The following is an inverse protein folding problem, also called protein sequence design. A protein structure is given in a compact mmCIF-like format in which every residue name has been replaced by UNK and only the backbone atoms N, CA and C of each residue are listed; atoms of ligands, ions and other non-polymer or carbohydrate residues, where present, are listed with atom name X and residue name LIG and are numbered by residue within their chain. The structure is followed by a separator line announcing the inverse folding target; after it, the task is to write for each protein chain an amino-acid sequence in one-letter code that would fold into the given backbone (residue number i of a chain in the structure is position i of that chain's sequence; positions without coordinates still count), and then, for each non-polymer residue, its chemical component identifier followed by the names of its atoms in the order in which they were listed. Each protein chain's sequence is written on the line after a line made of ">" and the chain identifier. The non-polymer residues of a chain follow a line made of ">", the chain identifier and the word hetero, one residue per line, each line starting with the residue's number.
data_IF_964966877263
#
_entry.id   IF_964966877263
#
_cell.length_a   1.000
_cell.length_b   1.000
_cell.length_c   1.000
_cell.angle_alpha   90.00
_cell.angle_beta   90.00
_cell.angle_gamma   90.00
#
_symmetry.space_group_name_H-M   'P 1'
#
loop_
_entity.id
_entity.type
_entity.pdbx_description
1 polymer ?
#
# COMPACT_ATOMS: atom_id res chain seq x y z
N UNK A 1 -5.76 -6.35 -17.13
CA UNK A 1 -6.57 -5.82 -16.44
C UNK A 1 -6.42 -4.25 -16.43
N UNK A 2 -8.01 -3.73 -16.66
CA UNK A 2 -8.57 -2.50 -17.31
C UNK A 2 -9.08 -1.58 -15.98
N UNK A 3 -8.68 -0.53 -15.60
CA UNK A 3 -9.71 -0.05 -14.80
C UNK A 3 -9.78 1.47 -15.16
N UNK A 4 -11.06 1.74 -15.16
CA UNK A 4 -12.00 2.96 -15.60
C UNK A 4 -12.44 3.03 -14.03
N UNK A 5 -11.99 4.57 -13.67
CA UNK A 5 -13.11 5.29 -12.59
C UNK A 5 -13.34 6.59 -12.68
N UNK A 6 -14.97 6.24 -12.33
CA UNK A 6 -16.29 7.13 -12.68
C UNK A 6 -16.25 8.05 -11.79
N UNK A 7 -15.11 8.68 -10.78
CA UNK A 7 -15.22 9.35 -9.66
C UNK A 7 -15.14 11.01 -10.37
N UNK A 8 -16.53 12.30 -10.23
CA UNK A 8 -16.08 13.41 -10.05
C UNK A 8 -14.51 13.76 -9.47
N UNK A 9 -13.95 13.75 -10.09
CA UNK A 9 -12.57 15.04 -9.70
C UNK A 9 -12.91 16.03 -9.40
N UNK A 10 -12.77 17.06 -8.38
CA UNK A 10 -12.56 18.00 -8.39
C UNK A 10 -11.62 18.73 -8.89
N UNK A 11 -11.06 18.33 -9.97
CA UNK A 11 -9.74 18.77 -10.35
C UNK A 11 -10.00 20.23 -11.59
N UNK A 12 -11.29 20.89 -11.24
CA UNK A 12 -11.54 22.27 -12.43
C UNK A 12 -11.63 22.08 -13.72
N UNK A 13 -11.55 20.96 -14.24
CA UNK A 13 -11.81 20.42 -15.79
C UNK A 13 -13.19 19.62 -15.66
N UNK A 14 -14.13 20.62 -16.22
CA UNK A 14 -15.03 20.67 -16.07
C UNK A 14 -15.61 19.56 -17.17
N UNK A 15 -15.03 18.30 -17.84
CA UNK A 15 -15.06 17.60 -18.87
C UNK A 15 -15.57 16.05 -18.64
N UNK A 16 -17.11 16.08 -18.55
CA UNK A 16 -17.42 14.36 -18.36
C UNK A 16 -16.84 13.20 -18.92
N UNK A 17 -15.88 13.62 -20.40
CA UNK A 17 -15.47 12.58 -21.18
C UNK A 17 -14.18 12.51 -21.02
N UNK A 18 -13.36 12.99 -19.90
CA UNK A 18 -12.10 12.55 -19.70
C UNK A 18 -12.12 11.59 -18.19
N UNK A 19 -12.72 10.74 -18.40
CA UNK A 19 -12.93 9.52 -17.28
C UNK A 19 -10.99 8.88 -17.51
N UNK A 20 -10.46 9.42 -15.83
CA UNK A 20 -9.05 8.75 -16.05
C UNK A 20 -8.99 7.24 -16.23
N UNK A 21 -8.43 6.47 -17.19
CA UNK A 21 -8.26 5.35 -18.01
C UNK A 21 -7.01 4.86 -17.33
N UNK A 22 -6.85 3.46 -16.49
CA UNK A 22 -5.45 3.08 -16.57
C UNK A 22 -5.53 1.29 -16.99
N UNK A 23 -4.34 1.27 -17.32
CA UNK A 23 -3.94 -0.23 -17.62
C UNK A 23 -3.58 -0.94 -16.74
N UNK A 24 -3.92 -1.30 -15.47
CA UNK A 24 -3.43 -2.03 -14.06
C UNK A 24 -2.05 -3.08 -14.63
N UNK A 25 -2.84 -3.73 -15.32
CA UNK A 25 -2.01 -5.49 -15.83
C UNK A 25 -2.04 -5.29 -16.85
N UNK A 26 -0.78 -5.75 -17.71
CA UNK A 26 -0.64 -6.31 -19.18
C UNK A 26 0.58 -6.81 -19.07
N UNK A 27 0.83 -8.12 -19.90
CA UNK A 27 2.11 -8.57 -19.76
C UNK A 27 1.69 -10.11 -20.50
N UNK A 28 3.23 -10.84 -21.00
CA UNK A 28 2.76 -12.18 -21.47
C UNK A 28 3.57 -12.70 -19.86
N UNK A 29 3.01 -14.10 -19.86
CA UNK A 29 3.39 -14.91 -18.08
C UNK A 29 3.33 -16.17 -18.89
N UNK A 30 4.73 -16.76 -18.62
CA UNK A 30 5.53 -18.36 -18.84
C UNK A 30 5.06 -18.84 -17.87
N UNK A 31 4.34 -20.41 -17.83
CA UNK A 31 4.71 -21.61 -16.65
C UNK A 31 5.35 -22.15 -17.36
N UNK A 32 6.55 -22.55 -16.65
CA UNK A 32 7.71 -23.85 -16.39
C UNK A 32 7.98 -24.19 -15.58
N UNK A 33 7.08 -25.92 -15.67
CA UNK A 33 7.09 -26.31 -14.19
C UNK A 33 7.34 -25.81 -12.79
N UNK A 34 8.48 -25.74 -12.37
CA UNK A 34 8.08 -24.80 -10.91
C UNK A 34 8.46 -23.42 -10.85
N UNK A 35 8.79 -23.11 -11.89
CA UNK A 35 8.85 -21.17 -12.42
C UNK A 35 7.80 -21.14 -13.26
N UNK A 36 7.77 -20.01 -13.15
CA UNK A 36 6.24 -18.86 -13.59
C UNK A 36 7.21 -17.24 -13.44
N UNK A 37 7.36 -17.31 -14.87
CA UNK A 37 7.99 -15.82 -15.79
C UNK A 37 6.53 -14.81 -15.80
N UNK A 38 6.57 -13.33 -15.54
CA UNK A 38 5.73 -12.47 -16.21
C UNK A 38 6.20 -11.36 -16.57
N UNK A 39 6.25 -10.92 -17.95
CA UNK A 39 7.21 -9.57 -18.51
C UNK A 39 5.66 -8.57 -19.25
N UNK A 40 5.77 -7.49 -18.41
CA UNK A 40 5.06 -6.65 -18.74
C UNK A 40 4.41 -5.65 -17.43
N UNK A 41 3.63 -5.02 -17.88
CA UNK A 41 3.24 -4.31 -16.28
C UNK A 41 2.32 -4.78 -15.68
N UNK A 42 2.79 -4.63 -14.42
CA UNK A 42 2.15 -6.05 -13.27
C UNK A 42 2.21 -4.96 -11.65
N UNK A 43 1.71 -5.65 -10.99
CA UNK A 43 1.41 -5.04 -9.68
C UNK A 43 3.30 -5.48 -8.85
N UNK A 44 3.84 -4.62 -8.04
CA UNK A 44 4.90 -5.06 -7.09
C UNK A 44 4.86 -5.65 -6.22
N UNK A 45 5.19 -7.25 -6.28
CA UNK A 45 5.60 -7.79 -4.59
C UNK A 45 5.78 -7.24 -3.61
N UNK A 46 5.48 -6.22 -3.04
CA UNK A 46 6.17 -5.49 -1.96
C UNK A 46 5.64 -6.42 -0.88
N UNK A 47 4.80 -7.49 -0.65
CA UNK A 47 4.40 -7.78 0.59
C UNK A 47 3.76 -7.74 1.53
N UNK A 48 3.40 -7.62 2.60
CA UNK A 48 2.13 -7.27 3.48
C UNK A 48 0.85 -7.82 3.22
N UNK A 49 -0.11 -8.63 3.74
CA UNK A 49 -1.31 -9.38 3.59
C UNK A 49 -2.11 -7.65 3.20
N UNK A 50 -2.34 -6.77 3.98
CA UNK A 50 -3.44 -5.55 3.06
C UNK A 50 -2.51 -5.39 1.60
N UNK A 51 -1.24 -5.39 0.98
CA UNK A 51 -1.26 -4.99 -0.07
C UNK A 51 -2.06 -6.23 -1.06
N UNK A 52 -1.86 -7.45 -0.88
CA UNK A 52 -2.44 -8.64 -1.57
C UNK A 52 -4.08 -8.60 -1.72
N UNK A 53 -4.50 -7.89 -0.66
CA UNK A 53 -5.93 -8.02 -0.82
C UNK A 53 -6.61 -7.45 -2.07
N UNK A 54 -8.24 -7.98 -2.10
CA UNK A 54 -8.59 -7.00 -3.53
C UNK A 54 -9.56 -5.51 -2.69
N UNK A 55 -9.01 -4.11 -3.13
CA UNK A 55 -9.36 -2.85 -2.51
C UNK A 55 -10.82 -2.69 -2.69
N UNK A 56 -11.53 -3.89 -3.13
CA UNK A 56 -13.41 -3.77 -2.46
C UNK A 56 -13.56 -4.26 -0.88
N UNK A 57 -12.63 -5.11 -0.67
CA UNK A 57 -12.65 -5.70 0.77
C UNK A 57 -11.90 -4.76 1.68
N UNK A 58 -11.20 -3.47 1.67
CA UNK A 58 -10.54 -2.73 2.61
C UNK A 58 -11.79 -1.12 2.69
N UNK A 59 -11.46 -1.20 3.85
CA UNK A 59 -12.63 -0.27 4.43
C UNK A 59 -11.85 1.17 4.80
N UNK A 60 -10.21 0.85 5.11
CA UNK A 60 -9.58 2.25 5.08
C UNK A 60 -8.12 1.44 4.84
N UNK A 61 -7.02 1.94 4.34
CA UNK A 61 -5.66 1.46 3.89
C UNK A 61 -4.78 2.34 4.64
N UNK A 62 -3.43 1.33 5.33
CA UNK A 62 -2.64 2.67 5.83
C UNK A 62 -1.74 3.30 5.22
N UNK A 63 -1.16 4.16 5.53
CA UNK A 63 -0.37 5.46 5.03
C UNK A 63 0.73 4.51 4.32
N UNK A 64 1.35 3.61 4.41
CA UNK A 64 2.47 3.17 3.59
C UNK A 64 1.38 2.47 2.35
N UNK A 65 0.37 1.76 2.16
CA UNK A 65 -0.46 1.06 1.07
C UNK A 65 -1.01 2.31 0.63
N UNK A 66 -1.63 2.99 1.09
CA UNK A 66 -2.10 4.25 0.23
C UNK A 66 -1.47 5.34 -0.52
N UNK A 67 -0.03 5.09 -0.26
CA UNK A 67 0.77 6.03 -1.04
C UNK A 67 1.91 4.78 -1.91
N UNK A 68 1.70 3.92 -2.09
CA UNK A 68 2.47 3.42 -2.80
C UNK A 68 2.22 3.30 -4.07
N UNK A 69 3.44 3.39 -4.93
CA UNK A 69 2.64 2.99 -6.91
C UNK A 69 2.77 1.38 -6.99
N UNK A 70 1.62 1.19 -6.84
CA UNK A 70 1.02 -0.42 -7.40
C UNK A 70 1.83 -0.82 -8.40
N UNK A 71 1.91 -0.29 -9.55
CA UNK A 71 1.48 -0.89 -10.93
C UNK A 71 2.90 -0.38 -11.50
N UNK A 72 3.66 -1.00 -11.74
CA UNK A 72 4.92 -0.84 -12.54
C UNK A 72 5.28 -2.20 -13.87
N UNK A 73 6.16 -1.79 -15.09
CA UNK A 73 6.66 -2.60 -16.05
C UNK A 73 7.72 -3.23 -15.74
N UNK A 74 8.11 -4.81 -15.54
CA UNK A 74 9.15 -5.09 -15.79
C UNK A 74 8.99 -6.60 -16.13
N UNK A 75 10.07 -7.69 -15.42
CA UNK A 75 10.07 -8.64 -15.28
C UNK A 75 9.78 -9.44 -13.79
N UNK A 76 9.23 -10.47 -13.68
CA UNK A 76 9.12 -11.33 -12.48
C UNK A 76 9.37 -12.37 -13.06
N UNK A 77 9.89 -13.11 -11.89
CA UNK A 77 10.08 -14.71 -11.81
C UNK A 77 10.19 -15.36 -10.65
N UNK A 78 9.18 -16.14 -10.40
CA UNK A 78 8.49 -16.72 -9.46
C UNK A 78 9.11 -18.10 -9.42
N UNK A 79 9.52 -18.98 -8.19
CA UNK A 79 9.77 -20.23 -8.19
C UNK A 79 9.30 -20.51 -6.85
N UNK A 80 8.34 -21.86 -7.80
CA UNK A 80 7.45 -22.37 -6.44
C UNK A 80 8.54 -23.83 -5.93
N UNK A 81 8.67 -23.93 -4.76
CA UNK A 81 9.43 -24.68 -4.09
C UNK A 81 8.95 -26.11 -4.11
N UNK A 82 7.89 -26.05 -3.23
CA UNK A 82 6.84 -26.69 -3.13
C UNK A 82 5.31 -25.83 -3.25
N UNK A 83 4.23 -26.76 -3.11
CA UNK A 83 2.78 -26.12 -3.28
C UNK A 83 2.77 -24.79 -2.48
N UNK A 84 3.27 -24.86 -1.08
CA UNK A 84 3.33 -24.13 0.01
C UNK A 84 3.96 -23.19 0.22
N UNK A 85 5.48 -22.98 -0.63
CA UNK A 85 6.00 -22.39 -0.74
C UNK A 85 6.72 -21.78 -2.25
N UNK A 86 6.90 -20.09 -2.11
CA UNK A 86 6.89 -19.35 -3.40
C UNK A 86 7.85 -18.45 -3.00
N UNK A 87 9.28 -18.58 -3.90
CA UNK A 87 10.03 -17.39 -3.96
C UNK A 87 9.96 -16.79 -5.01
N UNK A 88 9.68 -15.03 -4.78
CA UNK A 88 9.61 -14.15 -5.99
C UNK A 88 10.99 -13.18 -6.53
N UNK A 89 11.64 -13.28 -7.70
CA UNK A 89 11.99 -11.95 -7.60
C UNK A 89 11.63 -10.95 -8.74
N UNK A 90 11.65 -9.71 -8.45
CA UNK A 90 10.77 -8.50 -9.14
C UNK A 90 11.93 -7.67 -9.96
N UNK A 91 12.46 -7.25 -11.02
CA UNK A 91 13.04 -6.24 -11.79
C UNK A 91 12.06 -5.44 -12.25
N UNK A 92 11.60 -4.38 -12.27
CA UNK A 92 10.76 -3.52 -12.43
C UNK A 92 10.90 -1.93 -12.82
N UNK A 93 10.45 -0.94 -13.74
CA UNK A 93 11.10 0.45 -13.52
C UNK A 93 10.31 0.64 -12.56
N UNK A 94 11.22 1.76 -11.98
CA UNK A 94 10.85 2.88 -10.85
C UNK A 94 10.04 3.99 -11.15
N UNK A 95 10.15 4.32 -12.50
CA UNK A 95 9.50 5.65 -12.84
C UNK A 95 8.27 5.64 -13.20
N UNK A 96 7.65 4.77 -13.03
CA UNK A 96 5.83 4.76 -12.70
C UNK A 96 5.36 5.99 -12.02
N UNK A 97 4.73 6.92 -12.12
CA UNK A 97 4.01 8.51 -11.67
C UNK A 97 4.53 9.60 -12.35
N UNK A 98 3.51 10.20 -10.84
CA UNK A 98 4.52 11.94 -11.56
C UNK A 98 5.55 11.83 -11.13
N UNK A 99 6.65 11.53 -11.87
CA UNK A 99 8.12 11.63 -11.17
C UNK A 99 8.46 12.83 -11.50
N UNK A 100 8.23 13.96 -12.33
CA UNK A 100 8.42 15.08 -12.99
C UNK A 100 7.84 15.65 -11.49
N UNK A 101 7.11 15.26 -11.25
CA UNK A 101 6.74 16.57 -9.59
C UNK A 101 7.25 16.13 -8.66
N UNK A 102 7.82 14.86 -8.15
CA UNK A 102 8.36 14.54 -7.30
C UNK A 102 9.65 14.57 -7.21
N UNK A 103 10.77 14.54 -8.02
CA UNK A 103 11.79 14.07 -8.61
C UNK A 103 12.42 15.77 -8.92
N UNK A 104 11.56 16.63 -9.89
CA UNK A 104 11.55 17.86 -10.41
C UNK A 104 12.95 18.19 -10.82
N UNK A 105 13.98 19.13 -10.29
CA UNK A 105 15.39 19.26 -11.22
C UNK A 105 16.25 18.06 -10.19
N UNK A 106 16.06 17.18 -9.59
CA UNK A 106 17.12 16.41 -8.82
C UNK A 106 17.58 15.36 -10.46
N UNK A 107 18.83 15.31 -10.38
CA UNK A 107 19.64 14.50 -11.78
C UNK A 107 18.92 12.67 -11.57
N UNK A 108 18.44 12.74 -12.47
CA UNK A 108 17.58 11.02 -13.01
C UNK A 108 18.95 10.21 -12.68
N UNK A 109 18.61 9.43 -12.69
CA UNK A 109 19.29 7.71 -12.21
C UNK A 109 19.61 7.44 -13.03
N UNK A 110 20.49 6.76 -14.30
CA UNK A 110 21.15 6.20 -15.05
C UNK A 110 19.76 4.40 -15.35
N UNK A 111 19.94 4.35 -14.20
CA UNK A 111 19.13 2.55 -14.36
C UNK A 111 17.69 2.88 -12.80
N UNK A 112 16.25 3.05 -13.70
CA UNK A 112 15.34 3.53 -12.73
C UNK A 112 15.18 2.54 -12.86
N UNK A 113 15.16 1.63 -11.63
CA UNK A 113 14.36 0.47 -11.25
C UNK A 113 14.68 -0.17 -9.94
N UNK A 114 13.89 -1.02 -9.65
CA UNK A 114 13.38 -1.72 -8.18
C UNK A 114 13.21 -3.14 -8.49
N UNK A 115 13.83 -3.70 -7.20
CA UNK A 115 14.29 -4.86 -6.83
C UNK A 115 13.70 -5.50 -6.38
N UNK A 116 13.14 -6.38 -5.76
CA UNK A 116 12.18 -6.76 -5.24
C UNK A 116 12.15 -8.73 -4.97
N UNK A 117 12.64 -9.14 -3.79
CA UNK A 117 12.35 -10.28 -3.27
C UNK A 117 11.58 -10.51 -2.48
N UNK A 118 10.84 -11.58 -2.54
CA UNK A 118 9.22 -11.85 -1.78
C UNK A 118 9.35 -13.25 -1.71
N UNK A 119 8.90 -13.56 -0.54
CA UNK A 119 8.53 -15.03 0.11
C UNK A 119 7.28 -14.75 0.62
N UNK A 120 6.24 -16.24 -0.27
CA UNK A 120 5.05 -16.08 0.55
C UNK A 120 5.12 -18.13 0.72
N UNK A 121 5.24 -17.71 2.16
CA UNK A 121 4.86 -19.16 2.78
C UNK A 121 3.11 -19.59 3.32
N UNK A 122 3.11 -20.56 3.09
CA UNK A 122 1.22 -21.47 3.80
C UNK A 122 1.89 -22.32 4.41
N UNK A 123 1.55 -22.49 5.71
CA UNK A 123 1.80 -23.45 6.68
C UNK A 123 0.49 -24.22 7.31
N UNK A 124 0.35 -24.97 6.50
CA UNK A 124 -1.15 -25.84 6.72
C UNK A 124 -2.44 -25.14 6.73
N UNK A 125 -2.17 -24.01 6.33
CA UNK A 125 -3.44 -23.15 5.82
C UNK A 125 -3.87 -22.01 7.07
N UNK A 126 -3.38 -22.97 8.00
CA UNK A 126 -2.99 -21.95 9.64
C UNK A 126 -2.57 -20.65 9.59
N UNK A 127 -1.26 -20.84 9.15
CA UNK A 127 -0.40 -19.63 9.12
C UNK A 127 0.10 -19.52 7.94
N UNK A 128 0.08 -17.92 7.09
CA UNK A 128 0.98 -17.80 5.49
C UNK A 128 1.51 -16.16 5.86
N UNK A 129 2.95 -16.60 5.30
CA UNK A 129 3.48 -15.21 4.79
C UNK A 129 3.56 -14.83 3.52
N UNK A 130 3.98 -13.32 3.80
CA UNK A 130 3.98 -12.13 2.64
C UNK A 130 5.14 -11.56 2.49
N UNK A 131 6.23 -12.01 2.53
CA UNK A 131 7.57 -11.53 3.64
C UNK A 131 8.26 -10.67 2.60
N UNK A 132 8.73 -9.51 2.41
CA UNK A 132 9.70 -9.31 1.23
C UNK A 132 10.73 -7.92 1.65
N UNK A 133 11.15 -8.04 0.71
CA UNK A 133 12.60 -6.77 0.71
C UNK A 133 13.14 -5.80 -0.35
N UNK A 134 12.37 -4.84 -0.52
CA UNK A 134 12.81 -3.67 -2.16
C UNK A 134 13.84 -2.70 -1.73
N UNK A 135 14.38 -2.48 -2.96
CA UNK A 135 15.33 -1.89 -3.28
C UNK A 135 15.09 -0.61 -4.81
N UNK A 136 15.03 0.46 -4.42
CA UNK A 136 14.39 0.96 -5.52
C UNK A 136 15.67 2.19 -5.73
N UNK A 137 15.77 2.58 -6.85
CA UNK A 137 16.77 3.57 -7.28
C UNK A 137 15.88 4.66 -7.68
N UNK A 138 16.17 5.72 -6.86
CA UNK A 138 14.79 6.93 -7.35
C UNK A 138 15.45 7.99 -7.93
N UNK A 139 16.52 9.11 -7.65
CA UNK A 139 17.53 10.04 -8.72
C UNK A 139 19.21 9.28 -8.15
N UNK A 140 19.94 10.02 -8.75
CA UNK A 140 21.28 9.96 -8.77
C UNK A 140 21.58 9.84 -7.50
N UNK A 141 22.35 8.66 -6.44
CA UNK A 141 22.69 8.77 -5.51
C UNK A 141 21.75 8.73 -4.62
N UNK A 142 20.71 8.42 -4.50
CA UNK A 142 18.78 8.37 -3.98
C UNK A 142 18.30 7.41 -4.31
N UNK A 143 17.98 6.52 -3.10
CA UNK A 143 17.47 4.71 -3.02
C UNK A 143 16.09 5.31 -2.18
N UNK A 144 15.64 3.91 -2.37
CA UNK A 144 14.27 3.85 -1.48
C UNK A 144 14.77 2.28 -1.08
N UNK A 145 14.60 2.05 0.03
CA UNK A 145 14.63 0.66 0.98
C UNK A 145 13.26 0.39 1.21
N UNK A 146 12.73 -1.04 1.19
CA UNK A 146 11.18 -1.27 1.71
C UNK A 146 11.42 -2.52 1.99
N UNK A 147 10.71 -2.98 2.68
CA UNK A 147 10.41 -4.23 3.68
C UNK A 147 9.11 -3.91 4.33
N UNK A 148 8.67 -5.25 4.67
CA UNK A 148 7.38 -6.16 5.08
C UNK A 148 7.19 -7.05 5.20
N UNK A 149 6.44 -7.29 6.66
CA UNK A 149 6.24 -8.70 7.05
C UNK A 149 5.11 -9.03 7.12
N UNK A 150 4.31 -9.56 5.94
CA UNK A 150 2.63 -9.80 6.36
C UNK A 150 2.46 -11.16 6.76
N UNK A 151 1.77 -11.07 7.77
CA UNK A 151 1.09 -12.58 8.46
C UNK A 151 -0.20 -12.78 8.59
N UNK A 152 -0.73 -13.74 7.71
CA UNK A 152 -2.27 -14.21 8.10
C UNK A 152 -2.48 -15.54 8.94
N UNK A 153 -3.74 -15.25 9.70
CA UNK A 153 -3.64 -16.54 10.49
C UNK A 153 -5.15 -16.84 10.25
N UNK A 154 -5.40 -17.98 10.30
CA UNK A 154 -6.68 -18.88 10.08
C UNK A 154 -6.87 -19.64 11.14
N UNK A 155 -7.12 -19.01 12.09
CA UNK A 155 -7.19 -20.01 13.53
C UNK A 155 -8.49 -20.57 13.63
N UNK A 156 -9.55 -20.89 12.99
CA UNK A 156 -10.52 -21.36 12.83
C UNK A 156 -11.66 -20.64 11.98
N UNK A 157 -12.32 -21.85 11.00
CA UNK A 157 -13.67 -21.19 10.06
C UNK A 157 -14.03 -20.14 10.49
N UNK A 158 -13.96 -19.75 11.98
CA UNK A 158 -14.75 -18.22 12.38
C UNK A 158 -13.74 -17.10 12.63
N UNK A 159 -12.51 -17.75 12.88
CA UNK A 159 -11.50 -16.46 12.89
C UNK A 159 -10.13 -16.44 12.31
N UNK A 160 -10.55 -15.25 11.50
CA UNK A 160 -9.58 -14.80 10.74
C UNK A 160 -8.55 -14.01 11.43
N UNK A 161 -7.49 -13.20 11.29
CA UNK A 161 -6.52 -12.37 11.43
C UNK A 161 -5.47 -12.02 10.18
N UNK A 162 -5.15 -10.58 10.29
CA UNK A 162 -3.66 -10.67 9.57
C UNK A 162 -3.17 -9.85 10.27
N UNK A 163 -1.69 -9.65 10.70
CA UNK A 163 -0.83 -8.75 10.92
C UNK A 163 0.17 -8.01 10.03
N UNK A 164 0.32 -7.00 9.79
CA UNK A 164 1.36 -6.72 8.43
C UNK A 164 2.43 -5.59 9.36
N UNK A 165 3.84 -6.03 9.23
CA UNK A 165 4.84 -4.99 9.86
C UNK A 165 5.54 -4.15 8.48
N UNK A 166 5.74 -3.36 8.52
CA UNK A 166 6.11 -2.57 6.89
C UNK A 166 6.92 -1.24 7.53
N UNK A 167 8.02 -1.04 7.08
CA UNK A 167 8.69 -0.21 6.94
C UNK A 167 9.47 0.45 5.32
N UNK A 168 9.31 1.30 5.50
CA UNK A 168 10.40 2.34 3.95
C UNK A 168 10.90 3.24 4.55
N UNK A 169 12.51 3.67 3.93
CA UNK A 169 13.00 4.43 3.98
C UNK A 169 13.56 4.99 2.54
N UNK A 170 13.50 6.18 2.30
CA UNK A 170 12.88 6.84 0.76
C UNK A 170 14.31 7.87 1.28
N UNK A 171 15.15 7.72 0.00
CA UNK A 171 16.15 9.17 0.02
C UNK A 171 15.06 9.83 -0.46
N UNK A 172 14.12 10.46 -1.28
CA UNK A 172 13.47 11.11 -1.95
C UNK A 172 12.17 11.01 -1.35
N UNK A 173 11.33 11.73 -0.41
CA UNK A 173 9.92 11.38 -0.36
C UNK A 173 9.00 11.02 -1.12
N UNK A 174 8.43 9.77 -1.29
CA UNK A 174 7.74 9.06 -2.67
C UNK A 174 6.39 9.50 -1.51
N UNK A 175 5.62 8.81 -0.39
CA UNK A 175 4.85 9.20 -0.08
C UNK A 175 4.33 10.49 -0.28
N UNK A 176 5.37 11.58 0.27
CA UNK A 176 4.79 13.03 0.17
C UNK A 176 4.63 13.12 2.20
N UNK A 177 4.69 12.49 2.91
CA UNK A 177 3.81 12.83 3.93
C UNK A 177 4.44 14.05 4.49
N UNK A 178 6.05 13.62 4.41
CA UNK A 178 6.97 14.79 5.19
C UNK A 178 6.85 15.44 4.40
N UNK A 179 7.14 15.71 2.90
CA UNK A 179 6.98 16.80 2.29
C UNK A 179 5.94 17.44 2.36
N UNK A 180 4.85 17.16 2.85
CA UNK A 180 3.29 18.06 3.02
C UNK A 180 3.66 18.64 4.30
N UNK A 181 4.20 17.86 5.56
CA UNK A 181 4.47 18.24 6.74
C UNK A 181 5.73 19.91 6.69
N UNK A 182 6.95 19.56 6.08
CA UNK A 182 7.89 21.02 6.40
C UNK A 182 7.50 21.52 5.07
N UNK A 183 6.99 21.45 4.11
CA UNK A 183 6.62 22.34 3.08
C UNK A 183 8.08 22.19 2.27
N UNK A 184 7.58 22.56 0.87
CA UNK A 184 8.48 22.86 -0.33
C UNK A 184 8.28 24.03 -1.18
N UNK A 185 8.35 25.11 -0.20
CA UNK A 185 7.49 26.29 -1.05
C UNK A 185 8.73 26.67 -2.21
N UNK A 186 10.07 26.51 -2.00
CA UNK A 186 10.95 27.23 -2.23
C UNK A 186 12.22 25.80 -3.55
N UNK A 187 11.25 24.54 -2.90
CA UNK A 187 12.01 23.47 -3.42
C UNK A 187 11.27 23.06 -4.99
N UNK A 188 11.93 22.63 -5.64
CA UNK A 188 11.36 21.47 -7.35
C UNK A 188 10.85 20.22 -7.01
N UNK A 189 11.06 19.69 -5.77
CA UNK A 189 11.15 17.95 -5.43
C UNK A 189 10.85 17.91 -3.96
N UNK A 190 10.44 16.95 -3.93
CA UNK A 190 9.89 16.59 -2.58
C UNK A 190 11.35 16.33 -1.59
N UNK A 191 10.71 16.58 -0.12
CA UNK A 191 11.95 16.53 0.97
C UNK A 191 12.99 15.13 0.85
N UNK A 192 13.82 15.63 1.45
CA UNK A 192 14.80 14.14 1.68
C UNK A 192 14.90 13.32 2.66
N UNK A 193 15.23 12.26 2.86
CA UNK A 193 16.01 11.47 4.17
C UNK A 193 13.56 11.07 4.39
N UNK A 194 13.07 10.71 4.28
CA UNK A 194 12.05 9.96 5.06
C UNK A 194 12.09 8.78 5.27
N UNK A 195 11.10 9.02 6.21
CA UNK A 195 11.04 7.64 7.11
C UNK A 195 9.82 7.29 7.51
N UNK A 196 9.18 5.87 7.25
CA UNK A 196 8.13 5.40 7.69
C UNK A 196 7.53 4.00 8.33
N UNK A 197 6.81 4.04 8.83
CA UNK A 197 6.57 2.67 9.66
C UNK A 197 5.35 2.38 10.00
N UNK A 198 4.59 1.13 9.35
CA UNK A 198 3.39 0.88 9.65
C UNK A 198 2.99 -0.33 9.90
N UNK A 199 2.10 0.02 11.46
CA UNK A 199 1.75 -2.13 11.60
C UNK A 199 0.19 -1.50 11.91
N UNK A 200 -0.22 -3.19 11.25
CA UNK A 200 -1.59 -2.98 10.44
C UNK A 200 -2.06 -4.07 11.56
N UNK A 201 -3.21 -4.84 12.12
CA UNK A 201 -3.61 -5.54 12.63
C UNK A 201 -5.18 -5.78 11.91
N UNK A 202 -5.21 -6.91 11.43
CA UNK A 202 -7.20 -6.78 11.13
C UNK A 202 -7.29 -8.09 11.57
N UNK A 203 -8.77 -8.23 12.12
CA UNK A 203 -9.50 -9.69 12.61
C UNK A 203 -10.79 -9.42 12.02
N UNK A 204 -10.94 -10.84 12.05
CA UNK A 204 -12.99 -11.21 11.53
C UNK A 204 -12.93 -12.27 11.99
N UNK A 205 -14.06 -12.12 12.68
CA UNK A 205 -15.02 -13.10 13.36
C UNK A 205 -16.46 -13.42 12.85
N UNK A 206 -16.54 -14.34 12.51
CA UNK A 206 -17.81 -14.57 11.78
C UNK A 206 -18.24 -15.84 12.90
N UNK A 207 -19.42 -15.08 13.34
CA UNK A 207 -20.08 -15.09 14.85
C UNK A 207 -21.34 -16.21 14.38
N UNK A 208 -21.90 -15.67 13.18
CA UNK A 208 -22.82 -16.96 12.37
C UNK A 208 -22.41 -16.68 11.45
N UNK A 209 -23.59 -17.91 10.54
CA UNK A 209 -23.17 -18.38 9.29
C UNK A 209 -23.30 -17.08 8.14
N UNK A 210 -23.79 -16.23 8.40
CA UNK A 210 -24.49 -15.17 7.42
C UNK A 210 -23.46 -13.68 7.96
N UNK A 211 -23.16 -13.99 9.09
CA UNK A 211 -22.67 -12.84 10.01
C UNK A 211 -21.20 -12.55 10.03
N UNK A 212 -20.85 -11.58 9.66
CA UNK A 212 -19.28 -11.26 10.13
C UNK A 212 -19.07 -9.99 10.69
N UNK A 213 -17.99 -9.94 11.83
CA UNK A 213 -17.76 -8.90 12.59
C UNK A 213 -16.19 -8.28 12.38
N UNK A 214 -15.65 -7.43 12.13
CA UNK A 214 -14.50 -6.92 11.53
C UNK A 214 -14.03 -5.72 12.55
N UNK A 215 -12.74 -5.56 13.11
CA UNK A 215 -12.03 -4.58 13.91
C UNK A 215 -10.42 -4.71 12.49
N UNK A 216 -9.85 -3.66 12.85
CA UNK A 216 -8.78 -3.01 11.88
C UNK A 216 -8.28 -1.84 12.74
N UNK A 217 -6.62 -2.08 13.51
CA UNK A 217 -6.14 -1.30 13.97
C UNK A 217 -4.76 -0.77 13.23
N UNK A 218 -4.06 0.66 13.32
CA UNK A 218 -3.00 0.83 12.52
C UNK A 218 -2.41 2.03 13.21
N UNK A 219 -1.30 1.46 13.13
CA UNK A 219 -0.31 2.14 14.25
C UNK A 219 1.04 3.05 13.17
N UNK A 220 0.82 4.12 12.45
CA UNK A 220 2.14 4.81 11.79
C UNK A 220 2.77 5.96 12.37
N UNK A 221 3.74 5.33 11.46
CA UNK A 221 4.96 7.11 12.29
C UNK A 221 5.56 7.49 10.74
N UNK A 222 5.57 8.85 10.73
CA UNK A 222 6.47 9.68 9.77
C UNK A 222 7.91 10.28 10.03
N UNK A 223 8.87 10.28 9.76
CA UNK A 223 10.22 10.85 10.27
C UNK A 223 10.95 11.18 9.17
N UNK A 224 12.18 11.93 10.07
CA UNK A 224 12.99 12.44 8.77
C UNK A 224 14.43 10.89 9.39
N UNK A 225 15.35 10.36 8.52
CA UNK A 225 16.19 9.81 9.42
C UNK A 225 17.44 10.31 9.24
N UNK A 226 17.81 11.69 8.63
CA UNK A 226 18.70 11.70 8.56
C UNK A 226 18.67 13.60 8.13
N UNK A 227 19.02 14.73 8.74
CA UNK A 227 19.14 16.00 8.23
C UNK A 227 19.65 16.04 6.84
N UNK A 228 18.66 17.49 6.87
CA UNK A 228 19.39 18.09 5.39
C UNK A 228 19.37 19.59 6.17
N UNK A 229 19.89 20.41 5.05
CA UNK A 229 20.12 22.03 5.55
C UNK A 229 18.71 22.55 5.99
N UNK A 230 17.57 22.32 5.62
CA UNK A 230 16.23 22.66 6.01
C UNK A 230 15.43 21.88 6.83
N UNK A 231 15.94 20.66 6.64
CA UNK A 231 14.68 19.64 7.93
C UNK A 231 15.32 18.93 8.34
N UNK A 232 14.87 18.90 10.18
CA UNK A 232 16.00 18.39 10.91
C UNK A 232 15.18 16.50 11.41
N UNK A 233 16.19 15.72 11.46
CA UNK A 233 16.19 14.81 11.64
C UNK A 233 15.39 14.50 12.84
N UNK A 234 14.19 13.64 13.06
CA UNK A 234 13.40 13.01 13.99
C UNK A 234 12.22 12.19 13.33
N UNK A 235 10.97 12.33 14.27
CA UNK A 235 10.01 12.16 14.30
C UNK A 235 8.83 13.32 13.76
N UNK A 236 8.31 13.09 13.13
CA UNK A 236 7.14 14.35 12.96
C UNK A 236 5.78 14.14 12.99
N UNK A 237 5.26 13.14 12.73
CA UNK A 237 3.81 12.51 12.98
C UNK A 237 3.93 10.92 13.68
N UNK A 238 3.11 11.10 14.38
CA UNK A 238 2.01 9.42 14.50
C UNK A 238 0.90 9.43 14.32
N UNK A 239 0.31 8.67 13.64
CA UNK A 239 -0.95 8.58 12.91
C UNK A 239 -1.52 7.06 13.38
N UNK A 240 -2.92 6.64 14.33
CA UNK A 240 -3.80 5.42 14.70
C UNK A 240 -4.37 6.33 13.53
N UNK A 241 -5.31 4.28 12.81
CA UNK A 241 -6.29 4.22 12.37
C UNK A 241 -6.62 3.05 13.01
N UNK A 242 -8.33 3.60 12.86
CA UNK A 242 -9.13 2.05 13.10
C UNK A 242 -10.38 2.28 12.68
N UNK A 243 -10.85 0.81 11.98
CA UNK A 243 -11.60 0.99 11.71
C UNK A 243 -12.38 -0.54 12.61
N UNK A 244 -13.83 -0.66 12.16
CA UNK A 244 -14.85 -1.92 12.58
C UNK A 244 -15.46 -1.77 12.10
N UNK A 245 -16.22 -3.05 11.82
CA UNK A 245 -18.12 -3.23 11.36
C UNK A 245 -18.79 -4.70 11.23
N UNK A 246 -19.82 -4.15 10.89
CA UNK A 246 -20.88 -5.44 10.92
C UNK A 246 -21.05 -5.34 9.12
N UNK A 247 -20.70 -7.11 8.68
CA UNK A 247 -20.91 -7.21 7.57
C UNK A 247 -22.10 -8.94 7.17
N UNK A 248 -22.78 -8.35 6.56
CA UNK A 248 -24.20 -9.06 6.18
C UNK A 248 -24.24 -9.95 4.98
N UNK A 249 -23.81 -11.22 5.06
CA UNK A 249 -23.74 -12.38 3.73
C UNK A 249 -25.42 -13.07 3.80
N UNK A 250 -26.26 -12.57 2.39
CA UNK A 250 -27.51 -13.29 2.78
C UNK A 250 -27.86 -14.34 1.86
N UNK A 251 -26.83 -14.45 0.83
CA UNK A 251 -26.50 -16.05 0.44
C UNK A 251 -25.03 -16.23 0.18
N UNK A 252 -24.71 -17.73 -0.27
CA UNK A 252 -23.60 -18.18 -0.55
C UNK A 252 -22.47 -17.23 -2.01
N UNK A 253 -23.33 -16.40 -2.36
CA UNK A 253 -22.76 -15.72 -3.66
C UNK A 253 -21.60 -14.27 -3.20
N UNK A 254 -20.99 -13.62 -3.48
CA UNK A 254 -19.87 -12.57 -2.75
C UNK A 254 -20.60 -11.17 -3.03
N UNK A 255 -22.25 -11.19 -2.62
CA UNK A 255 -22.38 -9.96 -2.40
C UNK A 255 -22.90 -10.41 -0.96
N UNK A 256 -22.64 -9.03 -0.11
CA UNK A 256 -22.33 -8.37 1.10
C UNK A 256 -22.78 -7.10 1.55
N UNK A 257 -23.65 -6.92 2.67
CA UNK A 257 -23.74 -5.27 3.00
C UNK A 257 -22.99 -5.04 3.93
N UNK A 258 -22.46 -4.08 4.25
CA UNK A 258 -22.00 -3.39 5.86
C UNK A 258 -22.35 -2.32 6.28
N UNK A 259 -22.01 -2.12 7.61
CA UNK A 259 -22.04 -1.11 8.22
C UNK A 259 -20.89 -0.83 8.86
N UNK A 260 -19.73 -0.05 8.76
CA UNK A 260 -18.37 -0.20 8.89
C UNK A 260 -17.99 1.72 9.49
N UNK A 261 -17.68 1.75 10.47
CA UNK A 261 -17.12 3.23 10.94
C UNK A 261 -15.37 2.86 10.64
N UNK A 262 -14.95 4.09 10.69
CA UNK A 262 -13.55 4.42 10.13
C UNK A 262 -12.82 5.57 10.92
N UNK A 263 -12.61 5.81 11.24
CA UNK A 263 -11.67 7.24 12.04
C UNK A 263 -9.85 6.58 12.29
N UNK A 264 -9.28 8.19 12.16
CA UNK A 264 -7.94 8.49 12.11
C UNK A 264 -7.64 9.38 13.07
N UNK A 265 -6.56 9.35 13.59
CA UNK A 265 -6.27 10.52 14.53
C UNK A 265 -4.12 10.62 14.22
N UNK A 266 -4.33 11.87 14.02
CA UNK A 266 -2.83 12.18 13.40
C UNK A 266 -2.11 13.14 14.79
N UNK A 267 -1.52 12.97 15.50
CA UNK A 267 -0.66 13.86 16.18
C UNK A 267 0.94 14.40 15.77
N UNK A 268 0.96 15.26 15.58
CA UNK A 268 2.23 15.91 15.14
C UNK A 268 3.30 16.44 16.53
N UNK A 269 5.03 16.02 16.04
CA UNK A 269 5.53 16.68 17.60
C UNK A 269 5.88 18.17 17.17
N UNK A 270 6.19 18.42 18.29
CA UNK A 270 6.45 20.06 18.45
C UNK A 270 7.08 20.92 17.39
N UNK A 271 7.76 20.18 16.60
CA UNK A 271 8.91 20.61 15.38
C UNK A 271 7.66 20.78 14.20
N UNK A 272 6.94 19.93 14.31
CA UNK A 272 5.83 19.30 12.89
C UNK A 272 4.78 21.05 13.32
N UNK A 273 4.27 20.56 14.81
CA UNK A 273 3.40 21.84 15.09
C UNK A 273 4.31 23.18 14.53
N UNK A 274 5.43 23.70 15.00
CA UNK A 274 5.90 24.59 14.91
C UNK A 274 6.28 25.37 13.25
N UNK A 275 6.27 24.02 12.65
CA UNK A 275 6.23 24.43 10.65
C UNK A 275 4.42 24.29 10.69
N UNK A 276 3.49 24.78 11.42
CA UNK A 276 1.77 25.24 11.08
C UNK A 276 1.09 23.88 11.26
N UNK A 277 1.50 22.58 11.27
CA UNK A 277 0.87 21.69 11.43
C UNK A 277 -0.38 21.45 13.14
N UNK A 278 -1.18 21.05 12.91
CA UNK A 278 -2.46 21.05 14.01
C UNK A 278 -2.85 19.27 14.23
N UNK A 279 -2.69 18.94 15.37
CA UNK A 279 -2.98 17.81 15.61
C UNK A 279 -4.44 17.50 14.87
N UNK A 280 -5.32 16.52 14.59
CA UNK A 280 -6.88 16.69 14.04
C UNK A 280 -6.74 14.99 14.19
N UNK A 281 -8.45 14.58 14.14
CA UNK A 281 -8.82 13.35 14.31
C UNK A 281 -10.69 13.38 12.78
N UNK A 282 -10.25 12.54 11.96
CA UNK A 282 -11.05 11.94 10.89
C UNK A 282 -12.15 11.08 11.24
N UNK A 283 -13.38 10.94 10.80
CA UNK A 283 -14.49 10.33 11.16
C UNK A 283 -15.41 9.89 10.27
N UNK A 284 -15.46 8.65 9.93
CA UNK A 284 -16.47 7.90 8.59
C UNK A 284 -17.24 7.18 8.86
N UNK A 285 -18.99 7.21 8.99
CA UNK A 285 -19.70 6.07 8.57
C UNK A 285 -20.11 5.76 7.48
N UNK A 286 -20.13 4.17 6.77
CA UNK A 286 -20.30 3.81 5.75
C UNK A 286 -21.49 3.07 5.85
N UNK A 287 -22.24 2.98 4.94
CA UNK A 287 -23.16 1.68 4.68
C UNK A 287 -23.23 1.23 3.38
N UNK A 288 -23.27 0.32 3.48
CA UNK A 288 -23.20 0.05 1.34
C UNK A 288 -23.54 -1.91 1.52
N UNK A 289 -22.84 -1.95 -0.22
CA UNK A 289 -23.36 -3.08 -0.02
C UNK A 289 -22.22 -3.53 -1.39
N UNK A 290 -21.35 -4.86 -1.14
CA UNK A 290 -19.85 -4.84 -2.24
C UNK A 290 -20.73 -6.38 -2.85
N UNK A 291 -21.13 -6.62 -4.20
CA UNK A 291 -21.34 -7.61 -4.72
C UNK A 291 -20.19 -7.74 -6.23
N UNK A 292 -19.92 -8.76 -6.31
CA UNK A 292 -18.34 -9.34 -7.10
C UNK A 292 -19.75 -10.34 -8.13
N UNK A 293 -19.80 -9.45 -9.16
CA UNK A 293 -20.34 -10.45 -10.32
C UNK A 293 -19.62 -10.87 -11.18
N UNK A 294 -19.98 -12.31 -10.96
CA UNK A 294 -19.07 -13.39 -12.73
C UNK A 294 -19.86 -12.40 -14.04
N UNK A 295 -19.02 -11.82 -14.53
CA UNK A 295 -19.70 -11.24 -15.75
C UNK A 295 -19.44 -12.21 -17.08
N UNK A 296 -18.74 -13.42 -16.51
CA UNK A 296 -18.04 -14.31 -18.06
C UNK A 296 -17.79 -15.64 -17.13
#
# INVERSE_FOLDING_TARGET
>A
RYRQRLNRGNDGSGNIDNVPTSIDWAGVGIRLNKFSFFAGKQCVSYGGIEFDLNPIDIYEYSDMIEHMSNFMTGLNVAYNYNPYQQIQFQVLNSLNGPSEEMYGDLERTKLPLVYTLNWNGNFLDVFKTRWSASVMNETKGEKMYYYALGNEFNFSPKWHAYFDWMYSREGVDRKGIITNIVGTDNQAHNAFNAEYMSYVLHVNYRFAPKWNLFAKGMYETASVYKASDEVEKGKYRTAWGYAGGIEFYPMESNLHFFLAYVGRSYKYTDRAKALGEDNFSTHRVSVGFIWQMPVF
#
